data_IF_596120135002
#
_entry.id   IF_596120135002
#
_cell.length_a   1.000
_cell.length_b   1.000
_cell.length_c   1.000
_cell.angle_alpha   90.00
_cell.angle_beta   90.00
_cell.angle_gamma   90.00
#
_symmetry.space_group_name_H-M   'P 1'
#
loop_
_entity.id
_entity.type
_entity.pdbx_description
1 polymer ?
#
# COMPACT_ATOMS: atom_id res chain seq x y z
N UNK A 1 2.13 14.61 -7.63
CA UNK A 1 3.19 13.09 -8.50
C UNK A 1 2.11 12.02 -7.93
N UNK A 2 1.51 11.26 -9.28
CA UNK A 2 0.79 9.82 -8.80
C UNK A 2 2.15 8.85 -8.29
N UNK A 3 1.95 8.07 -7.30
CA UNK A 3 2.65 7.07 -6.83
C UNK A 3 2.76 6.04 -7.75
N UNK A 4 3.90 5.68 -8.43
CA UNK A 4 4.17 4.34 -8.76
C UNK A 4 4.92 3.31 -8.29
N UNK A 5 4.56 2.28 -7.62
CA UNK A 5 5.28 1.62 -7.01
C UNK A 5 6.21 0.60 -7.98
N UNK A 6 5.86 0.21 -8.86
CA UNK A 6 6.37 -1.03 -10.19
C UNK A 6 7.62 0.12 -10.20
N UNK A 7 7.15 0.91 -10.71
CA UNK A 7 8.71 2.19 -11.24
C UNK A 7 9.75 2.56 -10.05
N UNK A 8 9.12 2.69 -8.79
CA UNK A 8 10.24 2.39 -7.69
C UNK A 8 10.86 0.94 -7.47
N UNK A 9 10.50 0.26 -7.79
CA UNK A 9 11.09 -0.72 -7.29
C UNK A 9 11.73 -1.44 -8.24
N UNK A 10 11.66 -0.95 -9.58
CA UNK A 10 12.59 -1.51 -11.00
C UNK A 10 13.70 -0.58 -10.14
N UNK A 11 13.56 1.16 -10.15
CA UNK A 11 14.89 1.65 -10.13
C UNK A 11 15.70 1.20 -8.81
N UNK A 12 14.78 0.80 -7.99
CA UNK A 12 15.83 0.52 -6.20
C UNK A 12 16.27 -0.86 -6.55
N UNK A 13 16.00 -1.71 -7.49
CA UNK A 13 16.94 -3.17 -8.14
C UNK A 13 17.85 -2.24 -9.05
N UNK A 14 17.78 -1.46 -9.85
CA UNK A 14 18.70 -0.87 -10.70
C UNK A 14 20.06 -0.36 -9.81
N UNK A 15 19.40 0.67 -8.66
CA UNK A 15 20.52 0.84 -7.92
C UNK A 15 21.47 0.25 -6.86
N UNK A 16 20.96 -1.20 -6.72
CA UNK A 16 22.00 -2.04 -6.03
C UNK A 16 22.95 -2.47 -6.99
N UNK A 17 22.95 -2.35 -8.32
CA UNK A 17 23.86 -2.32 -9.58
C UNK A 17 24.72 -1.49 -9.61
N UNK A 18 23.59 -0.07 -9.82
CA UNK A 18 24.22 1.16 -9.84
C UNK A 18 24.14 2.39 -8.97
N UNK A 19 25.50 2.55 -8.80
CA UNK A 19 26.17 3.47 -7.52
C UNK A 19 25.51 5.35 -8.06
N UNK A 20 25.24 5.65 -8.86
CA UNK A 20 24.93 6.84 -9.62
C UNK A 20 23.75 6.79 -9.17
N UNK A 21 22.82 6.15 -9.48
CA UNK A 21 21.73 6.31 -8.75
C UNK A 21 21.00 6.42 -7.40
N UNK A 22 20.37 7.95 -7.49
CA UNK A 22 20.48 8.38 -5.94
C UNK A 22 19.02 8.10 -5.61
N UNK A 23 18.43 8.21 -4.20
CA UNK A 23 17.07 8.13 -3.70
C UNK A 23 16.47 9.58 -4.17
N UNK A 24 17.41 10.71 -4.52
CA UNK A 24 16.49 11.84 -4.88
C UNK A 24 16.02 11.80 -6.49
N UNK A 25 16.93 11.26 -6.90
CA UNK A 25 16.54 11.18 -8.78
C UNK A 25 15.00 10.01 -8.40
N UNK A 26 15.31 8.97 -8.05
CA UNK A 26 14.28 8.11 -7.66
C UNK A 26 12.67 8.98 -6.99
N UNK A 27 12.89 9.38 -6.19
CA UNK A 27 12.23 10.25 -5.38
C UNK A 27 11.30 10.88 -6.54
N UNK A 28 12.03 12.11 -7.28
CA UNK A 28 11.66 12.50 -8.60
C UNK A 28 10.61 12.07 -9.48
N UNK A 29 11.17 10.74 -9.76
CA UNK A 29 10.70 10.15 -11.15
C UNK A 29 9.35 9.23 -10.29
N UNK A 30 9.53 8.88 -9.30
CA UNK A 30 8.18 8.18 -8.56
C UNK A 30 7.31 8.96 -7.55
N UNK A 31 7.47 9.75 -7.17
CA UNK A 31 6.56 10.24 -6.25
C UNK A 31 6.87 10.08 -4.71
N UNK A 32 7.58 9.10 -4.62
CA UNK A 32 8.06 8.26 -3.21
C UNK A 32 9.28 9.13 -2.15
N UNK A 33 8.72 9.03 -0.70
CA UNK A 33 9.39 9.85 -0.52
C UNK A 33 11.10 8.78 0.19
N UNK A 34 12.40 9.48 -0.11
CA UNK A 34 13.69 8.99 0.59
C UNK A 34 13.11 8.32 1.67
N UNK A 35 12.78 8.66 2.38
CA UNK A 35 12.32 7.10 3.83
C UNK A 35 11.78 6.24 3.04
N UNK A 36 10.15 6.40 2.52
CA UNK A 36 9.67 5.58 1.74
C UNK A 36 10.11 4.28 0.88
N UNK A 37 11.32 5.02 -0.29
CA UNK A 37 12.00 4.35 -1.19
C UNK A 37 13.20 3.36 -0.14
N UNK A 38 14.29 4.00 0.92
CA UNK A 38 14.76 3.17 2.15
C UNK A 38 14.25 1.72 2.45
N UNK A 39 12.78 2.39 2.80
CA UNK A 39 12.21 1.16 3.31
C UNK A 39 11.91 -0.24 2.01
N UNK A 40 11.37 0.92 0.86
CA UNK A 40 11.53 -0.04 -0.16
C UNK A 40 12.48 -1.27 -0.37
N UNK A 41 13.67 -0.32 -0.86
CA UNK A 41 15.06 -1.04 -0.73
C UNK A 41 15.12 -1.90 0.61
N UNK A 42 15.20 -1.98 1.48
CA UNK A 42 15.57 -3.07 2.60
C UNK A 42 14.71 -4.76 2.16
N UNK A 43 13.27 -4.04 2.13
CA UNK A 43 12.31 -5.37 1.59
C UNK A 43 12.73 -6.18 0.26
N UNK A 44 13.33 -5.02 -0.45
CA UNK A 44 13.55 -6.10 -1.75
C UNK A 44 15.04 -6.32 -1.42
N UNK A 45 15.90 -6.18 -0.74
CA UNK A 45 16.99 -6.92 -0.15
C UNK A 45 16.77 -8.25 0.78
N UNK A 46 15.72 -8.32 1.27
CA UNK A 46 15.02 -9.08 2.24
C UNK A 46 13.88 -10.35 1.72
N UNK A 47 13.49 -9.93 0.38
CA UNK A 47 12.29 -10.63 -0.09
C UNK A 47 12.94 -11.23 -1.47
N UNK A 48 14.04 -10.65 -2.10
CA UNK A 48 13.86 -10.55 -3.77
C UNK A 48 13.01 -10.33 -4.49
N UNK A 49 11.89 -10.67 -4.94
CA UNK A 49 10.45 -10.68 -5.66
C UNK A 49 9.90 -9.47 -5.72
N UNK A 50 9.79 -8.71 -6.78
CA UNK A 50 9.30 -7.69 -7.08
C UNK A 50 7.96 -7.71 -7.36
N UNK A 51 7.47 -8.96 -7.50
CA UNK A 51 6.21 -9.24 -7.73
C UNK A 51 5.18 -9.12 -6.37
N UNK A 52 6.06 -9.71 -5.49
CA UNK A 52 5.09 -9.72 -4.42
C UNK A 52 5.31 -8.10 -3.93
N UNK A 53 6.62 -7.89 -3.72
CA UNK A 53 6.43 -6.23 -3.47
C UNK A 53 5.64 -5.14 -3.94
N UNK A 54 5.42 -5.92 -5.14
CA UNK A 54 4.49 -4.89 -6.05
C UNK A 54 2.78 -4.77 -6.03
N UNK A 55 2.61 -5.74 -4.64
CA UNK A 55 1.43 -5.84 -4.63
C UNK A 55 1.39 -5.24 -2.97
N UNK A 56 -0.30 -5.09 -2.78
CA UNK A 56 -0.69 -4.71 -1.74
C UNK A 56 -0.91 -5.59 -0.58
N UNK A 57 -0.33 -5.39 0.28
CA UNK A 57 0.33 -6.80 1.58
C UNK A 57 -1.32 -7.24 2.28
N UNK A 58 -2.67 -6.10 1.73
CA UNK A 58 -4.41 -6.71 1.97
C UNK A 58 -4.79 -6.57 0.66
N UNK A 59 -4.14 -6.70 -0.49
CA UNK A 59 -4.92 -7.09 -1.90
C UNK A 59 -5.78 -8.77 -1.70
N UNK A 60 -7.03 -8.75 -1.47
CA UNK A 60 -7.23 -9.77 -1.48
C UNK A 60 -7.66 -10.29 -0.31
N UNK A 61 -7.33 -9.35 0.67
CA UNK A 61 -7.59 -9.68 2.41
C UNK A 61 -8.87 -9.25 2.47
N UNK A 62 -9.71 -9.65 3.21
CA UNK A 62 -10.67 -9.01 4.38
C UNK A 62 -9.97 -8.37 5.34
N UNK A 63 -10.79 -6.48 5.34
CA UNK A 63 -10.72 -6.09 6.52
C UNK A 63 -10.84 -6.87 8.05
N UNK A 64 -9.67 -6.40 8.79
CA UNK A 64 -9.71 -7.45 10.11
C UNK A 64 -10.86 -6.62 10.67
N UNK A 65 -11.02 -5.49 10.58
CA UNK A 65 -12.37 -4.94 11.53
C UNK A 65 -13.46 -4.99 10.56
N UNK A 66 -13.83 -5.99 9.65
CA UNK A 66 -15.38 -5.99 9.03
C UNK A 66 -16.06 -6.16 10.18
N UNK A 67 -17.33 -5.41 9.84
CA UNK A 67 -18.48 -5.82 10.62
C UNK A 67 -18.69 -7.24 10.66
N UNK A 68 -19.39 -8.24 11.67
CA UNK A 68 -20.00 -8.97 11.62
C UNK A 68 -21.55 -8.96 10.93
N UNK A 69 -21.87 -9.93 10.14
CA UNK A 69 -22.98 -9.79 10.02
C UNK A 69 -24.46 -9.75 10.92
N UNK A 70 -24.26 -9.77 12.07
CA UNK A 70 -25.33 -9.30 13.27
C UNK A 70 -25.05 -7.91 13.14
N UNK A 71 -23.95 -7.73 13.61
CA UNK A 71 -23.51 -6.01 13.87
C UNK A 71 -24.64 -5.00 12.45
N UNK A 72 -24.13 -5.39 11.20
CA UNK A 72 -24.63 -5.22 9.98
C UNK A 72 -26.54 -4.95 9.88
N UNK A 73 -26.66 -6.29 10.47
CA UNK A 73 -27.86 -6.48 10.60
C UNK A 73 -28.68 -5.57 12.00
N UNK A 74 -27.66 -5.24 12.77
CA UNK A 74 -28.29 -4.20 14.19
C UNK A 74 -28.31 -2.66 13.54
N UNK A 75 -27.30 -2.22 12.14
CA UNK A 75 -27.21 -1.13 12.29
C UNK A 75 -28.36 -1.05 11.19
N UNK A 76 -28.63 -1.73 10.35
CA UNK A 76 -29.68 -1.44 9.48
C UNK A 76 -31.26 -1.52 10.47
N UNK A 77 -31.25 -1.98 11.26
CA UNK A 77 -32.51 -2.02 12.34
C UNK A 77 -32.48 -0.97 12.45
N UNK A 78 -31.56 -0.78 13.34
CA UNK A 78 -31.16 0.96 14.05
C UNK A 78 -32.05 1.98 13.36
N UNK A 79 -31.22 2.00 12.26
CA UNK A 79 -31.36 3.05 11.33
C UNK A 79 -33.18 3.06 10.69
N UNK A 80 -33.43 1.68 10.46
CA UNK A 80 -35.06 1.94 9.72
C UNK A 80 -35.62 2.51 11.26
N UNK A 81 -35.35 1.90 12.62
CA UNK A 81 -36.27 2.75 13.53
C UNK A 81 -35.95 4.44 13.91
N UNK A 82 -34.83 4.70 13.54
CA UNK A 82 -34.81 6.28 13.72
C UNK A 82 -35.34 7.25 12.81
N UNK A 83 -35.51 6.07 11.14
CA UNK A 83 -36.57 7.18 10.67
C UNK A 83 -38.01 6.59 10.52
N UNK A 84 -38.28 6.06 11.38
CA UNK A 84 -39.80 5.97 11.75
C UNK A 84 -39.99 6.62 12.96
N UNK A 85 -38.99 7.12 13.72
CA UNK A 85 -39.52 8.26 14.24
C UNK A 85 -39.60 9.75 14.12
N UNK A 86 -41.24 10.17 14.52
CA UNK A 86 -41.23 11.80 14.09
C UNK A 86 -40.27 12.80 14.72
#
# INVERSE_FOLDING_TARGET
MKKDKLSALELLKQKQADSTLTYECISKRTGYSKRQLIRLYNQLSDNGNLQILSKHANTGKEPVNKADPSEIDFLIRLKKITLLLP
#
